data_IF_502411472387
#
_entry.id   IF_502411472387
#
_cell.length_a   1.000
_cell.length_b   1.000
_cell.length_c   1.000
_cell.angle_alpha   90.00
_cell.angle_beta   90.00
_cell.angle_gamma   90.00
#
_symmetry.space_group_name_H-M   'P 1'
#
loop_
_entity.id
_entity.type
_entity.pdbx_description
1 polymer ?
#
# COMPACT_ATOMS: atom_id res chain seq x y z
N UNK A 1 -23.08 26.23 2.40
CA UNK A 1 -21.72 26.10 2.94
C UNK A 1 -21.48 24.43 2.87
N UNK A 2 -22.64 23.55 3.04
CA UNK A 2 -22.86 22.16 3.16
C UNK A 2 -22.74 21.75 1.61
N UNK A 3 -23.77 22.19 1.07
CA UNK A 3 -23.20 21.34 -0.95
C UNK A 3 -22.49 21.41 -1.13
N UNK A 4 -21.17 22.32 -0.97
CA UNK A 4 -19.92 22.53 -1.09
C UNK A 4 -18.99 21.56 -0.79
N UNK A 5 -19.24 21.10 0.67
CA UNK A 5 -18.27 20.32 1.15
C UNK A 5 -18.62 18.86 1.10
N UNK A 6 -20.17 18.46 0.61
CA UNK A 6 -20.42 17.43 0.13
C UNK A 6 -19.64 16.62 -1.53
N UNK A 7 -20.07 17.83 -2.14
CA UNK A 7 -19.25 17.84 -3.40
C UNK A 7 -17.83 17.59 -3.53
N UNK A 8 -16.84 18.15 -2.52
CA UNK A 8 -15.50 17.98 -1.91
C UNK A 8 -15.37 16.27 -1.51
N UNK A 9 -16.00 16.05 -0.40
CA UNK A 9 -16.36 14.62 -0.50
C UNK A 9 -16.59 13.47 -1.20
N UNK A 10 -17.60 13.21 -1.80
CA UNK A 10 -17.60 12.71 -2.80
C UNK A 10 -16.70 12.88 -4.30
N UNK A 11 -16.24 13.46 -4.34
CA UNK A 11 -15.32 13.49 -5.15
C UNK A 11 -13.48 13.03 -4.53
N UNK A 12 -13.50 12.97 -3.76
CA UNK A 12 -12.44 12.70 -2.48
C UNK A 12 -12.56 11.19 -2.75
N UNK A 13 -13.82 11.23 -2.48
CA UNK A 13 -14.34 9.37 -2.39
C UNK A 13 -14.20 8.60 -3.99
N UNK A 14 -14.75 9.63 -4.97
CA UNK A 14 -14.25 8.87 -6.44
C UNK A 14 -12.56 8.70 -6.46
N UNK A 15 -11.88 9.72 -5.78
CA UNK A 15 -10.36 9.37 -6.05
C UNK A 15 -9.88 8.36 -5.75
N UNK A 16 -10.15 7.83 -4.22
CA UNK A 16 -9.56 7.31 -3.67
C UNK A 16 -10.38 5.59 -3.77
N UNK A 17 -11.46 5.39 -4.44
CA UNK A 17 -12.00 4.31 -4.84
C UNK A 17 -11.14 4.09 -6.72
N UNK A 18 -11.15 5.07 -7.21
CA UNK A 18 -9.89 5.18 -8.11
C UNK A 18 -8.82 4.55 -8.26
N UNK A 19 -7.81 5.10 -7.07
CA UNK A 19 -6.86 5.09 -6.57
C UNK A 19 -6.39 3.51 -5.83
N UNK A 20 -7.54 3.06 -5.39
CA UNK A 20 -7.44 1.74 -4.92
C UNK A 20 -7.89 0.79 -5.81
N UNK A 21 -8.38 1.10 -7.13
CA UNK A 21 -8.75 0.09 -8.45
C UNK A 21 -7.29 -0.09 -9.07
N UNK A 22 -6.56 1.67 -9.34
CA UNK A 22 -4.99 1.75 -10.18
C UNK A 22 -3.89 0.57 -9.36
N UNK A 23 -4.02 0.88 -7.54
CA UNK A 23 -3.62 -0.02 -6.98
C UNK A 23 -3.55 -1.22 -7.14
N UNK A 24 -4.61 -2.18 -7.65
CA UNK A 24 -5.16 -3.74 -7.67
C UNK A 24 -4.68 -3.99 -8.76
N UNK A 25 -4.77 -3.03 -10.08
CA UNK A 25 -4.65 -3.60 -10.97
C UNK A 25 -2.64 -3.56 -11.73
N UNK A 26 -2.24 -2.59 -10.81
CA UNK A 26 -0.73 -2.45 -10.63
C UNK A 26 -0.16 -3.86 -9.71
N UNK A 27 -1.07 -4.17 -8.33
CA UNK A 27 -0.60 -5.65 -7.98
C UNK A 27 -0.62 -6.77 -8.75
N UNK A 28 -1.47 -6.31 -9.83
CA UNK A 28 -1.62 -7.36 -10.84
C UNK A 28 -1.22 -7.76 -12.18
N UNK A 29 -0.44 -7.00 -12.67
CA UNK A 29 1.00 -6.43 -13.77
C UNK A 29 2.05 -7.04 -12.65
N UNK A 30 2.19 -6.79 -11.44
CA UNK A 30 3.37 -6.81 -11.17
C UNK A 30 3.27 -9.01 -11.16
N UNK A 31 2.22 -9.36 -10.14
CA UNK A 31 1.91 -10.82 -10.30
C UNK A 31 2.17 -11.01 -11.55
N UNK A 32 1.41 -11.09 -12.80
CA UNK A 32 1.51 -11.42 -14.09
C UNK A 32 3.40 -11.01 -14.36
N UNK A 33 4.03 -10.41 -14.56
CA UNK A 33 5.10 -10.30 -14.69
C UNK A 33 5.98 -11.02 -13.69
N UNK A 34 5.97 -11.45 -12.32
CA UNK A 34 6.35 -12.49 -11.98
C UNK A 34 6.41 -14.25 -12.14
N UNK A 35 5.81 -13.99 -12.98
CA UNK A 35 5.82 -15.18 -13.40
C UNK A 35 6.67 -15.88 -14.36
N UNK A 36 7.63 -14.71 -15.13
CA UNK A 36 8.75 -15.09 -15.82
C UNK A 36 9.80 -14.56 -15.05
N UNK A 37 9.52 -12.74 -15.14
CA UNK A 37 11.01 -12.14 -14.26
C UNK A 37 10.81 -12.51 -12.69
N UNK A 38 12.28 -11.98 -12.43
CA UNK A 38 12.30 -11.70 -10.79
C UNK A 38 11.77 -10.77 -10.29
N UNK A 39 10.92 -10.83 -8.99
CA UNK A 39 10.57 -9.97 -8.15
C UNK A 39 11.43 -8.51 -8.09
N UNK A 40 12.86 -8.66 -7.77
CA UNK A 40 13.93 -7.88 -8.01
C UNK A 40 14.05 -7.44 -9.27
N UNK A 41 13.86 -7.45 -10.35
CA UNK A 41 14.09 -7.11 -11.71
C UNK A 41 12.58 -6.20 -12.04
N UNK A 42 12.06 -6.83 -11.72
CA UNK A 42 10.54 -5.45 -11.57
C UNK A 42 9.98 -4.79 -10.76
N UNK A 43 10.84 -5.07 -9.48
CA UNK A 43 11.18 -3.48 -8.83
C UNK A 43 12.12 -2.48 -9.37
N UNK A 44 13.00 -3.20 -9.88
CA UNK A 44 14.17 -2.27 -10.65
C UNK A 44 13.45 -1.56 -11.68
N UNK A 45 12.90 -1.73 -12.22
CA UNK A 45 12.22 -1.49 -13.28
C UNK A 45 11.11 -0.04 -13.27
N UNK A 46 9.96 -0.70 -12.68
CA UNK A 46 9.10 0.15 -11.82
C UNK A 46 9.75 1.47 -10.83
N UNK A 47 10.77 0.89 -10.08
CA UNK A 47 11.37 2.24 -9.59
C UNK A 47 12.58 3.14 -10.29
N UNK A 48 12.71 2.96 -11.59
CA UNK A 48 13.40 3.43 -12.67
C UNK A 48 12.41 4.30 -13.03
N UNK A 49 11.70 3.55 -13.79
CA UNK A 49 10.38 4.56 -14.27
C UNK A 49 9.67 5.22 -12.85
N UNK A 50 8.99 4.86 -12.29
CA UNK A 50 8.16 5.71 -11.26
C UNK A 50 9.12 7.23 -10.36
N UNK A 51 10.39 6.64 -10.49
CA UNK A 51 11.30 8.03 -9.88
C UNK A 51 11.66 8.84 -11.24
N UNK A 52 11.95 8.55 -12.46
CA UNK A 52 12.19 9.15 -13.38
C UNK A 52 10.30 9.89 -13.79
N UNK A 53 9.40 9.79 -13.71
CA UNK A 53 8.48 10.41 -13.66
C UNK A 53 8.31 11.53 -12.84
N UNK A 54 8.25 10.77 -11.66
CA UNK A 54 8.35 11.99 -10.61
C UNK A 54 9.34 13.03 -10.56
N UNK A 55 10.77 12.85 -10.66
CA UNK A 55 11.87 13.61 -11.06
C UNK A 55 11.22 14.63 -11.81
N UNK A 56 10.28 14.21 -13.12
CA UNK A 56 9.93 15.04 -13.98
C UNK A 56 8.98 15.81 -13.72
N UNK A 57 8.33 15.52 -12.78
CA UNK A 57 7.26 16.39 -12.12
C UNK A 57 7.78 17.33 -11.08
N UNK A 58 8.59 16.87 -10.65
CA UNK A 58 9.33 17.73 -9.51
C UNK A 58 9.86 18.76 -10.34
N UNK A 59 10.84 18.57 -11.49
CA UNK A 59 11.32 19.70 -12.50
C UNK A 59 9.94 20.73 -12.63
N UNK A 60 9.03 20.42 -13.00
CA UNK A 60 7.98 21.24 -13.87
C UNK A 60 7.19 22.09 -12.90
N UNK A 61 7.29 21.72 -11.95
CA UNK A 61 6.37 22.40 -10.87
C UNK A 61 7.73 23.09 -10.25
N UNK A 62 9.42 23.45 -10.23
CA UNK A 62 10.10 24.09 -9.93
C UNK A 62 10.41 23.92 -8.54
N UNK A 63 9.89 22.42 -8.31
CA UNK A 63 10.41 22.08 -7.04
C UNK A 63 11.89 21.60 -6.81
N UNK A 64 12.40 21.94 -6.15
CA UNK A 64 14.14 21.48 -5.95
C UNK A 64 14.06 20.17 -4.62
N UNK A 65 14.67 19.31 -4.44
CA UNK A 65 15.21 17.71 -3.30
C UNK A 65 16.07 19.06 -3.35
N UNK A 66 15.39 19.51 -1.68
CA UNK A 66 17.04 20.01 -0.70
C UNK A 66 17.44 19.16 -0.04
N UNK A 67 18.75 19.05 0.21
CA UNK A 67 19.66 18.13 1.77
C UNK A 67 19.13 18.17 2.87
N UNK A 68 18.57 19.02 3.01
CA UNK A 68 17.57 19.46 4.17
C UNK A 68 16.32 18.33 4.88
N UNK A 69 15.79 18.13 3.59
CA UNK A 69 14.67 17.21 3.48
C UNK A 69 15.33 15.74 3.39
N UNK A 70 15.58 15.49 2.67
CA UNK A 70 16.19 14.00 2.98
C UNK A 70 17.27 13.80 3.64
N UNK A 71 17.64 14.50 4.22
CA UNK A 71 18.38 14.34 5.81
C UNK A 71 17.35 14.56 7.01
N UNK A 72 16.46 14.16 6.90
CA UNK A 72 15.48 14.73 8.10
C UNK A 72 15.24 13.35 8.32
N UNK A 73 15.65 12.61 9.62
CA UNK A 73 15.09 11.45 9.98
C UNK A 73 13.62 11.06 9.56
N UNK A 74 12.63 11.10 9.85
CA UNK A 74 11.47 10.54 9.56
C UNK A 74 11.33 10.82 8.10
N UNK A 75 11.86 11.50 7.10
CA UNK A 75 12.36 11.39 5.79
C UNK A 75 13.03 9.75 5.34
N UNK A 76 14.04 9.56 6.28
CA UNK A 76 15.00 8.67 6.11
C UNK A 76 14.12 7.46 6.26
N UNK A 77 13.45 7.42 7.85
CA UNK A 77 13.00 6.35 8.24
C UNK A 77 12.00 5.76 7.42
N UNK A 78 10.87 6.73 6.81
CA UNK A 78 10.09 6.71 5.90
C UNK A 78 10.37 5.83 4.60
N UNK A 79 11.35 6.39 4.41
CA UNK A 79 12.06 5.94 2.92
C UNK A 79 12.38 4.52 3.16
N UNK A 80 13.39 4.00 4.59
CA UNK A 80 13.68 2.67 4.68
C UNK A 80 12.40 1.47 4.66
N UNK A 81 11.46 1.79 5.42
CA UNK A 81 10.33 1.66 5.80
C UNK A 81 9.52 1.13 4.33
N UNK A 82 9.38 2.28 3.30
CA UNK A 82 9.33 1.67 1.71
C UNK A 82 10.15 0.66 1.25
N UNK A 83 11.06 0.67 1.69
CA UNK A 83 12.62 -0.17 0.80
C UNK A 83 11.98 -1.21 1.55
N UNK A 84 11.92 -1.57 2.46
CA UNK A 84 11.38 -3.22 3.16
C UNK A 84 10.37 -3.53 2.85
N UNK A 85 8.68 -2.63 2.87
CA UNK A 85 8.03 -3.20 3.00
C UNK A 85 7.27 -3.39 1.70
N UNK A 86 7.85 -2.66 0.75
CA UNK A 86 7.73 -2.81 -0.80
C UNK A 86 8.43 -4.10 -1.46
N UNK A 87 9.55 -4.79 -0.87
CA UNK A 87 10.47 -6.13 -1.02
C UNK A 87 9.60 -6.95 -0.65
N UNK A 88 9.41 -6.92 0.52
CA UNK A 88 8.75 -8.00 1.23
C UNK A 88 6.86 -7.94 0.23
N UNK A 89 6.51 -7.20 0.03
CA UNK A 89 4.97 -6.86 -0.41
C UNK A 89 5.61 -7.24 -1.82
N UNK A 90 5.94 -7.17 -2.68
CA UNK A 90 6.32 -7.90 -4.03
C UNK A 90 6.63 -8.88 -4.05
N UNK A 91 7.75 -9.25 -3.34
CA UNK A 91 7.63 -10.73 -3.22
C UNK A 91 6.77 -11.54 -3.33
N UNK A 92 5.80 -11.39 -2.02
CA UNK A 92 4.55 -12.12 -2.06
C UNK A 92 3.72 -12.22 -2.84
N UNK A 93 3.70 -10.71 -3.86
CA UNK A 93 2.71 -10.83 -4.94
C UNK A 93 3.32 -12.22 -5.83
N UNK A 94 4.76 -12.35 -5.91
CA UNK A 94 5.07 -13.50 -6.91
C UNK A 94 4.69 -14.77 -6.09
N UNK A 95 4.53 -15.00 -5.08
CA UNK A 95 4.51 -16.35 -4.17
C UNK A 95 2.92 -16.75 -3.62
N UNK A 96 2.06 -15.97 -3.47
CA UNK A 96 0.48 -15.65 -2.84
C UNK A 96 -0.49 -15.38 -3.73
N UNK A 97 -1.71 -15.98 -3.64
CA UNK A 97 -3.14 -15.28 -4.23
C UNK A 97 -2.67 -13.94 -3.86
N UNK A 98 -3.28 -13.04 -4.85
CA UNK A 98 -3.70 -11.58 -4.90
C UNK A 98 -4.56 -11.65 -3.82
N UNK A 99 -5.73 -12.38 -4.20
CA UNK A 99 -6.91 -12.07 -2.95
C UNK A 99 -6.58 -12.52 -1.85
N UNK A 100 -5.46 -12.81 -1.45
CA UNK A 100 -5.46 -13.49 -0.38
C UNK A 100 -4.15 -12.21 0.43
N UNK A 101 -2.93 -11.51 -0.49
CA UNK A 101 -3.05 -10.47 -0.30
C UNK A 101 -3.54 -8.90 -0.03
N UNK A 102 -4.54 -9.03 -0.83
CA UNK A 102 -5.71 -7.69 -1.16
C UNK A 102 -6.08 -8.00 0.28
N UNK A 103 -6.38 -9.27 1.30
CA UNK A 103 -6.96 -9.42 1.93
C UNK A 103 -5.82 -8.96 3.07
N UNK A 104 -4.82 -9.71 3.39
CA UNK A 104 -3.86 -8.84 4.24
C UNK A 104 -3.51 -7.37 4.28
N UNK A 105 -3.77 -6.65 3.69
CA UNK A 105 -3.58 -5.33 2.98
C UNK A 105 -4.32 -4.40 3.45
N UNK A 106 -5.46 -4.97 4.07
CA UNK A 106 -6.71 -4.25 5.10
C UNK A 106 -6.72 -4.14 6.20
N UNK A 107 -5.47 -5.33 6.38
CA UNK A 107 -5.23 -4.57 8.77
C UNK A 107 -4.13 -3.50 8.61
N UNK A 108 -3.65 -2.78 7.63
CA UNK A 108 -2.36 -1.51 7.38
C UNK A 108 -3.19 -0.38 8.24
N UNK A 109 -4.21 0.22 7.98
CA UNK A 109 -5.01 1.01 9.02
C UNK A 109 -5.18 0.96 10.84
N UNK A 110 -5.05 -0.74 11.08
CA UNK A 110 -5.12 -1.10 12.45
C UNK A 110 -3.60 -1.37 12.76
N UNK A 111 -2.60 -1.11 12.21
CA UNK A 111 -1.18 -1.80 12.15
C UNK A 111 -0.45 0.28 12.68
N UNK A 112 -1.13 1.08 11.38
CA UNK A 112 -0.49 2.25 12.18
C UNK A 112 -1.45 2.83 13.43
N UNK A 113 -2.45 2.36 13.38
CA UNK A 113 -3.19 2.74 14.84
C UNK A 113 -2.28 2.14 15.56
N UNK A 114 -2.16 0.85 15.54
CA UNK A 114 -0.65 0.44 16.85
C UNK A 114 0.24 0.92 16.93
N UNK A 115 0.75 1.32 15.77
CA UNK A 115 2.19 2.04 15.94
C UNK A 115 1.94 3.34 16.38
N UNK A 116 1.04 4.19 16.09
CA UNK A 116 0.54 5.40 16.40
C UNK A 116 0.89 5.13 18.57
N UNK A 117 0.18 4.08 19.00
CA UNK A 117 0.00 3.36 19.90
C UNK A 117 0.90 3.78 20.82
N UNK A 118 1.98 3.14 20.25
CA UNK A 118 2.91 1.95 21.14
C UNK A 118 4.52 2.89 20.43
N UNK A 119 4.45 3.41 19.29
CA UNK A 119 6.24 4.35 18.91
C UNK A 119 5.21 5.83 19.20
N UNK A 120 4.45 6.54 18.99
CA UNK A 120 4.11 7.92 19.24
C UNK A 120 3.35 8.29 21.05
N UNK A 121 3.27 7.25 21.19
CA UNK A 121 2.33 7.27 22.58
C UNK A 121 1.08 8.04 22.46
N UNK A 122 0.70 7.54 21.46
CA UNK A 122 -0.39 7.90 21.37
C UNK A 122 -1.63 7.82 22.46
N UNK A 123 -2.63 8.20 22.65
CA UNK A 123 -3.84 7.91 23.85
C UNK A 123 -4.55 6.98 23.11
N UNK A 124 -4.64 5.75 22.79
CA UNK A 124 -5.95 4.95 22.25
C UNK A 124 -6.77 4.03 23.17
N UNK A 125 -8.06 4.35 23.35
CA UNK A 125 -9.32 3.71 24.20
C UNK A 125 -9.27 2.17 23.88
N UNK A 126 -9.51 1.98 25.05
CA UNK A 126 -10.08 0.13 25.02
C UNK A 126 -10.72 -0.04 23.79
N UNK A 127 -11.65 0.44 23.33
CA UNK A 127 -12.51 0.09 22.01
C UNK A 127 -11.64 0.21 20.92
N UNK A 128 -10.70 0.93 20.60
CA UNK A 128 -9.55 1.00 19.17
C UNK A 128 -8.44 -0.55 19.40
N UNK A 129 -8.58 -0.29 20.93
CA UNK A 129 -7.27 -1.61 20.95
C UNK A 129 -8.50 -2.79 21.24
N UNK A 130 -9.06 -3.30 21.12
CA UNK A 130 -10.37 -4.31 20.88
C UNK A 130 -10.31 -4.22 19.54
N UNK A 131 -10.48 -3.37 18.66
CA UNK A 131 -11.07 -3.34 17.45
C UNK A 131 -9.29 -4.23 16.30
N UNK A 132 -8.15 -3.67 17.16
CA UNK A 132 -6.82 -4.18 16.30
C UNK A 132 -6.94 -5.11 16.82
N UNK A 133 -7.04 -5.94 17.87
CA UNK A 133 -6.84 -7.11 18.39
C UNK A 133 -7.71 -8.17 17.35
N UNK A 134 -9.22 -7.64 17.33
CA UNK A 134 -9.92 -8.17 16.38
C UNK A 134 -9.19 -8.57 14.62
N UNK A 135 -9.39 -7.14 14.49
CA UNK A 135 -8.42 -7.02 12.92
C UNK A 135 -7.26 -8.16 13.03
N UNK A 136 -6.93 -8.15 14.07
CA UNK A 136 -5.44 -9.14 14.04
C UNK A 136 -5.59 -10.90 14.05
N UNK A 137 -6.49 -10.65 14.54
CA UNK A 137 -7.30 -11.96 14.49
C UNK A 137 -7.88 -12.64 13.36
N UNK A 138 -8.37 -11.47 12.24
CA UNK A 138 -9.12 -11.18 11.34
C UNK A 138 -8.28 -12.10 9.98
N UNK A 139 -6.57 -11.24 10.21
CA UNK A 139 -5.30 -11.60 9.55
C UNK A 139 -5.45 -13.22 9.82
N UNK A 140 -4.82 -13.50 11.40
CA UNK A 140 -4.79 -15.05 11.80
C UNK A 140 -5.38 -16.10 10.60
N UNK A 141 -7.22 -15.75 10.78
CA UNK A 141 -7.92 -16.66 9.98
C UNK A 141 -7.56 -16.47 9.06
N UNK A 142 -7.17 -15.52 7.92
CA UNK A 142 -6.47 -15.21 6.54
C UNK A 142 -5.37 -16.67 6.19
N UNK A 143 -4.32 -16.44 7.21
CA UNK A 143 -3.10 -16.80 7.09
C UNK A 143 -3.49 -18.48 7.70
N UNK A 144 -4.08 -18.70 8.36
CA UNK A 144 -4.38 -20.16 8.54
C UNK A 144 -2.91 -21.03 9.51
N UNK A 145 -2.21 -20.26 10.21
CA UNK A 145 -1.08 -21.33 10.74
C UNK A 145 -1.61 -22.25 11.52
N UNK A 146 -2.89 -22.84 11.77
CA UNK A 146 -3.07 -23.85 12.08
C UNK A 146 -3.53 -25.25 11.91
N UNK A 147 -3.54 -24.57 9.76
CA UNK A 147 -3.78 -25.80 8.67
C UNK A 147 -2.77 -26.15 8.30
N UNK A 148 -2.61 -27.44 7.78
CA UNK A 148 -1.89 -28.30 6.72
C UNK A 148 -1.67 -27.66 5.72
N UNK A 149 -2.63 -26.78 4.86
CA UNK A 149 -2.28 -25.97 4.04
C UNK A 149 -2.06 -24.47 4.21
N UNK A 150 -1.15 -23.93 5.66
CA UNK A 150 -0.87 -22.76 5.52
C UNK A 150 0.86 -23.03 4.93
N UNK A 151 0.48 -21.24 4.31
CA UNK A 151 1.99 -21.23 3.15
C UNK A 151 2.42 -20.06 4.16
N UNK A 152 3.67 -20.33 4.65
CA UNK A 152 4.63 -19.40 5.27
C UNK A 152 4.66 -18.51 4.31
N UNK A 153 4.87 -18.51 3.13
CA UNK A 153 4.87 -17.23 1.96
C UNK A 153 4.19 -16.28 2.68
N UNK A 154 2.78 -16.05 2.86
CA UNK A 154 1.68 -15.38 3.26
C UNK A 154 2.57 -14.25 3.94
N UNK A 155 3.24 -14.71 5.08
CA UNK A 155 3.71 -13.92 6.09
C UNK A 155 4.55 -12.93 5.23
N UNK A 156 5.21 -13.34 4.43
CA UNK A 156 5.76 -12.25 3.74
C UNK A 156 4.74 -11.04 3.45
N UNK A 157 3.37 -10.93 3.12
CA UNK A 157 2.46 -10.10 2.87
C UNK A 157 2.38 -9.20 4.06
N UNK A 158 2.30 -10.22 5.29
CA UNK A 158 2.35 -9.06 6.46
C UNK A 158 3.55 -8.43 6.57
N UNK A 159 4.75 -8.94 6.57
CA UNK A 159 5.89 -8.29 6.72
C UNK A 159 5.54 -7.03 5.74
N UNK A 160 5.77 -7.16 4.60
CA UNK A 160 5.19 -6.03 3.83
C UNK A 160 4.56 -4.77 4.56
N UNK A 161 3.47 -5.55 4.86
CA UNK A 161 2.15 -4.80 5.13
C UNK A 161 2.94 -3.56 6.83
N UNK A 162 3.29 -4.49 7.38
CA UNK A 162 4.10 -3.85 8.85
C UNK A 162 5.09 -2.68 8.23
N UNK A 163 5.97 -3.10 6.95
CA UNK A 163 7.13 -1.74 6.41
C UNK A 163 6.03 -0.63 5.55
N UNK A 164 5.00 -1.16 5.23
CA UNK A 164 4.45 0.18 4.56
C UNK A 164 3.71 1.10 5.76
N UNK A 165 2.80 0.08 6.39
CA UNK A 165 2.44 1.03 7.71
C UNK A 165 3.26 1.73 8.66
N UNK A 166 4.42 1.03 8.75
CA UNK A 166 5.58 1.80 9.30
C UNK A 166 5.75 3.19 8.46
N UNK A 167 6.06 3.07 7.38
CA UNK A 167 5.93 3.90 6.10
C UNK A 167 5.59 5.00 6.62
N UNK A 168 4.01 4.67 6.62
CA UNK A 168 2.70 5.30 6.63
C UNK A 168 2.42 6.41 7.88
N UNK A 169 3.18 5.61 8.83
CA UNK A 169 3.48 5.96 10.30
C UNK A 169 4.65 7.53 10.02
N UNK A 170 5.75 7.00 10.04
CA UNK A 170 6.66 8.04 9.52
C UNK A 170 6.47 9.53 9.00
N UNK A 171 5.38 9.24 7.79
CA UNK A 171 5.13 9.98 6.78
C UNK A 171 4.31 11.13 8.36
N UNK A 172 3.77 10.77 8.83
CA UNK A 172 2.84 11.57 10.01
C UNK A 172 3.56 12.27 10.93
N UNK A 173 4.80 11.67 10.99
CA UNK A 173 6.07 13.22 11.51
C UNK A 173 6.58 13.87 10.78
N UNK A 174 6.81 13.58 9.55
CA UNK A 174 7.58 14.46 8.59
C UNK A 174 7.03 15.47 7.94
N UNK A 175 8.00 16.99 8.33
CA UNK A 175 7.85 18.22 8.26
C UNK A 175 6.43 18.64 7.14
N UNK A 176 5.33 19.07 7.77
CA UNK A 176 4.12 19.80 6.66
C UNK A 176 4.32 20.37 5.62
N UNK A 177 5.67 21.21 5.45
CA UNK A 177 6.10 21.82 4.46
C UNK A 177 6.91 20.92 3.48
N UNK A 178 6.64 19.64 3.70
CA UNK A 178 7.74 18.88 2.75
C UNK A 178 6.79 18.63 1.83
N UNK A 179 6.97 18.89 0.42
CA UNK A 179 6.32 18.00 -0.89
C UNK A 179 5.65 17.13 -0.90
N UNK A 180 4.46 16.71 -1.16
CA UNK A 180 4.22 15.60 -1.87
C UNK A 180 5.30 14.07 -2.21
N UNK A 181 5.22 15.35 -3.67
CA UNK A 181 6.16 14.68 -4.70
C UNK A 181 7.51 14.42 -4.73
N UNK A 182 8.16 15.22 -3.46
CA UNK A 182 9.63 14.53 -2.80
C UNK A 182 9.63 13.27 -2.27
N UNK A 183 8.17 12.97 -1.29
CA UNK A 183 8.11 11.73 -1.00
C UNK A 183 7.68 10.59 -1.52
N UNK A 184 7.53 11.31 -2.68
CA UNK A 184 6.36 9.91 -3.81
C UNK A 184 8.21 9.30 -4.60
N UNK A 185 8.72 10.63 -5.16
CA UNK A 185 9.81 10.13 -5.24
C UNK A 185 10.75 9.60 -4.57
N UNK A 186 11.07 9.95 -3.83
CA UNK A 186 12.06 8.69 -2.63
C UNK A 186 11.08 7.47 -2.29
N UNK A 187 10.49 7.40 -2.41
CA UNK A 187 9.29 5.78 -2.43
C UNK A 187 10.02 5.39 -3.66
N UNK A 188 9.22 5.77 -4.35
CA UNK A 188 9.53 4.97 -5.88
C UNK A 188 11.24 4.71 -6.04
N UNK A 189 12.00 5.62 -5.47
CA UNK A 189 13.31 5.62 -5.75
C UNK A 189 13.93 4.62 -4.51
N UNK A 190 13.36 4.15 -3.61
CA UNK A 190 13.56 2.87 -2.71
C UNK A 190 13.32 1.49 -3.19
N UNK A 191 12.52 1.66 -4.16
CA UNK A 191 12.43 0.24 -5.28
C UNK A 191 13.47 -0.11 -5.84
N UNK A 192 14.82 0.86 -5.74
CA UNK A 192 15.33 0.26 -6.68
C UNK A 192 16.20 -0.49 -5.82
N UNK A 193 17.01 0.39 -4.86
CA UNK A 193 17.65 -0.88 -4.11
C UNK A 193 17.30 -1.56 -3.36
N UNK A 194 15.52 -1.92 -3.09
CA UNK A 194 15.38 -2.94 -2.93
C UNK A 194 15.22 -4.44 -3.64
N UNK A 195 14.86 -3.33 -5.22
CA UNK A 195 14.73 -4.52 -5.78
C UNK A 195 16.47 -5.27 -6.50
N UNK A 196 17.17 -4.61 -6.11
CA UNK A 196 19.01 -4.93 -6.31
C UNK A 196 18.93 -5.63 -5.21
N UNK A 197 18.61 -5.74 -3.84
CA UNK A 197 19.35 -6.64 -2.71
C UNK A 197 18.40 -8.25 -3.43
N UNK A 198 16.81 -7.87 -3.63
CA UNK A 198 16.30 -9.40 -4.35
C UNK A 198 16.88 -9.97 -5.52
N UNK A 199 17.76 -9.06 -6.30
CA UNK A 199 18.34 -9.87 -7.26
C UNK A 199 19.16 -10.71 -6.72
N UNK A 200 19.83 -9.82 -5.90
CA UNK A 200 21.08 -10.52 -4.82
C UNK A 200 20.45 -12.32 -4.46
N UNK A 201 19.16 -12.53 -4.01
CA UNK A 201 19.13 -13.99 -3.88
C UNK A 201 18.27 -14.62 -5.08
N UNK A 202 18.06 -13.86 -6.26
CA UNK A 202 17.17 -14.71 -7.36
C UNK A 202 18.06 -14.07 -8.54
N UNK A 203 18.96 -15.42 -8.82
CA UNK A 203 20.40 -14.49 -9.38
C UNK A 203 20.08 -15.02 -11.56
N UNK A 204 18.77 -15.10 -11.37
CA UNK A 204 18.08 -15.30 -12.89
C UNK A 204 17.43 -14.04 -13.36
N UNK A 205 18.58 -12.77 -14.25
CA UNK A 205 17.85 -11.49 -14.30
C UNK A 205 17.90 -11.82 -16.18
N UNK A 206 16.41 -12.02 -16.04
CA UNK A 206 15.89 -12.37 -17.61
C UNK A 206 15.51 -11.08 -18.68
N UNK A 207 15.54 -10.66 -20.11
CA UNK A 207 15.19 -9.78 -20.59
C UNK A 207 13.96 -10.02 -20.67
N UNK A 208 13.10 -8.82 -20.33
CA UNK A 208 11.61 -8.80 -20.68
C UNK A 208 10.96 -8.71 -22.53
N UNK A 209 10.22 -9.68 -22.69
CA UNK A 209 10.07 -9.28 -24.04
C UNK A 209 9.57 -8.10 -24.10
N UNK A 210 9.13 -7.86 -25.56
CA UNK A 210 8.18 -6.37 -25.55
C UNK A 210 7.15 -5.93 -24.96
N UNK A 211 6.01 -6.92 -25.23
CA UNK A 211 4.91 -7.41 -23.84
C UNK A 211 5.05 -6.58 -22.53
N UNK A 212 6.01 -7.48 -21.93
CA UNK A 212 6.49 -7.39 -20.68
C UNK A 212 6.87 -6.36 -20.51
N UNK A 213 7.54 -5.47 -21.45
CA UNK A 213 8.53 -3.87 -21.54
C UNK A 213 7.11 -3.07 -21.05
N UNK A 214 5.85 -3.23 -22.42
CA UNK A 214 4.57 -2.27 -22.48
C UNK A 214 3.92 -2.27 -20.56
N UNK A 215 4.04 -3.91 -20.54
CA UNK A 215 3.26 -3.87 -19.18
C UNK A 215 3.79 -3.28 -17.98
N UNK A 216 5.01 -3.45 -17.70
CA UNK A 216 5.95 -2.35 -16.99
C UNK A 216 5.71 -0.70 -17.13
N UNK A 217 5.48 -0.38 -18.43
CA UNK A 217 5.07 0.66 -18.69
C UNK A 217 3.74 1.17 -17.64
N UNK A 218 2.88 0.28 -18.26
CA UNK A 218 1.72 0.45 -17.93
C UNK A 218 1.16 0.61 -16.66
N UNK A 219 2.04 -0.54 -15.99
CA UNK A 219 2.03 -0.98 -14.67
C UNK A 219 2.75 0.71 -13.73
N UNK A 220 3.85 1.77 -14.22
CA UNK A 220 4.56 2.66 -13.94
C UNK A 220 2.98 3.64 -13.53
N UNK A 221 2.58 3.89 -15.06
CA UNK A 221 1.75 5.06 -15.45
C UNK A 221 0.55 4.53 -14.62
N UNK A 222 0.09 3.48 -14.26
CA UNK A 222 -1.15 3.04 -13.36
C UNK A 222 -0.39 3.49 -12.04
N UNK A 223 0.63 3.18 -11.58
CA UNK A 223 0.61 3.39 -9.75
C UNK A 223 1.06 4.80 -9.47
N UNK A 224 1.70 5.83 -10.79
CA UNK A 224 1.79 6.94 -10.45
C UNK A 224 0.40 7.81 -10.63
N UNK A 225 -0.21 7.62 -11.49
CA UNK A 225 -1.74 7.91 -11.20
C UNK A 225 -2.63 7.51 -9.75
N UNK A 226 -2.51 6.35 -9.95
CA UNK A 226 -3.28 5.66 -8.71
C UNK A 226 -2.23 6.26 -7.12
N UNK A 227 -1.25 6.55 -6.96
CA UNK A 227 -0.94 7.23 -5.94
C UNK A 227 -1.21 8.99 -6.25
N UNK A 228 -1.26 9.64 -7.28
CA UNK A 228 -1.73 11.28 -7.08
C UNK A 228 -3.09 11.28 -7.29
N UNK A 229 -4.15 10.14 -7.42
CA UNK A 229 -5.24 9.89 -7.35
C UNK A 229 -5.82 9.69 -5.62
N UNK A 230 -4.98 9.05 -4.73
CA UNK A 230 -5.16 8.78 -3.31
C UNK A 230 -4.33 10.12 -2.28
N UNK A 231 -3.61 10.59 -3.22
CA UNK A 231 -2.92 11.75 -2.37
C UNK A 231 -4.17 13.20 -2.58
N UNK A 232 -4.60 13.29 -4.20
CA UNK A 232 -5.36 14.32 -4.22
C UNK A 232 -6.93 13.97 -3.58
N UNK A 233 -7.02 12.99 -3.24
CA UNK A 233 -8.59 12.51 -2.85
C UNK A 233 -8.57 13.00 -1.21
N UNK A 234 -7.62 12.20 -0.19
CA UNK A 234 -6.91 12.92 0.42
C UNK A 234 -7.29 14.30 1.43
N UNK A 235 -6.94 15.13 -0.04
CA UNK A 235 -6.38 16.06 0.44
C UNK A 235 -8.27 17.53 0.14
N UNK A 236 -8.53 16.30 -0.78
CA UNK A 236 -9.98 17.23 -1.04
C UNK A 236 -11.48 17.24 -0.48
N UNK A 237 -11.04 15.80 -0.01
CA UNK A 237 -12.20 15.27 1.48
C UNK A 237 -12.12 15.19 2.37
N UNK A 238 -12.84 15.42 3.72
CA UNK A 238 -13.04 15.02 4.95
C UNK A 238 -12.50 13.75 5.11
N UNK A 239 -11.26 13.42 5.92
CA UNK A 239 -10.77 12.36 5.94
C UNK A 239 -11.46 11.11 6.51
N UNK A 240 -12.87 11.14 7.43
CA UNK A 240 -13.50 10.30 7.90
C UNK A 240 -14.80 10.24 6.58
N UNK A 241 -14.84 10.85 5.44
CA UNK A 241 -15.39 10.24 4.63
C UNK A 241 -14.82 9.38 3.42
N UNK A 242 -13.67 9.81 3.36
CA UNK A 242 -12.97 9.12 2.65
C UNK A 242 -11.85 8.34 2.67
N UNK A 243 -11.30 8.03 3.79
CA UNK A 243 -10.40 7.04 4.27
C UNK A 243 -11.12 5.61 4.33
N UNK A 244 -12.70 5.35 4.45
CA UNK A 244 -13.56 4.36 4.56
C UNK A 244 -13.47 3.43 3.20
N UNK A 245 -13.00 3.99 2.07
CA UNK A 245 -13.13 3.53 0.87
C UNK A 245 -11.86 3.34 0.32
N UNK A 246 -10.87 3.28 1.31
CA UNK A 246 -9.98 2.68 1.09
C UNK A 246 -10.16 1.08 0.98
N UNK A 247 -10.90 0.44 1.77
CA UNK A 247 -10.96 -0.90 1.68
C UNK A 247 -11.24 -1.28 0.43
N UNK A 248 -11.96 -0.60 -0.52
CA UNK A 248 -12.86 -0.91 -1.67
C UNK A 248 -11.30 -1.87 -2.46
N UNK A 249 -10.33 -1.71 -2.27
CA UNK A 249 -8.78 -2.26 -3.17
C UNK A 249 -9.17 -4.07 -2.27
N UNK A 250 -9.48 -4.48 -1.43
CA UNK A 250 -9.82 -5.81 -1.66
C UNK A 250 -11.25 -6.28 -2.50
N UNK A 251 -11.83 -5.16 -2.62
CA UNK A 251 -13.11 -5.54 -3.87
C UNK A 251 -12.16 -5.79 -5.37
N UNK A 252 -11.54 -5.16 -5.37
CA UNK A 252 -10.81 -4.97 -7.18
C UNK A 252 -9.65 -6.00 -7.24
N UNK A 253 -9.26 -6.27 -5.86
CA UNK A 253 -8.17 -7.26 -5.89
C UNK A 253 -8.97 -8.95 -5.93
N UNK A 254 -9.66 -9.00 -5.19
CA UNK A 254 -10.42 -10.45 -5.09
C UNK A 254 -10.89 -10.20 -6.04
N UNK A 255 -11.51 -9.43 -7.11
CA UNK A 255 -12.36 -9.15 -8.61
C UNK A 255 -11.20 -9.85 -9.39
N UNK A 256 -10.09 -8.90 -9.58
CA UNK A 256 -8.78 -9.53 -10.26
C UNK A 256 -8.58 -10.66 -10.06
N UNK A 257 -8.29 -11.49 -9.00
CA UNK A 257 -8.02 -12.64 -8.53
C UNK A 257 -8.49 -13.84 -9.06
N UNK A 258 -9.91 -13.76 -9.20
CA UNK A 258 -10.99 -14.76 -9.25
C UNK A 258 -11.20 -14.73 -11.28
N UNK A 259 -11.38 -13.66 -11.73
CA UNK A 259 -11.22 -13.31 -13.05
C UNK A 259 -9.77 -13.46 -14.21
N UNK A 260 -9.03 -13.06 -13.68
CA UNK A 260 -7.59 -12.82 -14.10
C UNK A 260 -6.51 -14.38 -13.70
N UNK A 261 -6.70 -14.50 -12.51
CA UNK A 261 -5.87 -15.39 -11.83
C UNK A 261 -6.01 -16.69 -11.40
N UNK A 262 -7.82 -17.41 -11.94
CA UNK A 262 -8.64 -18.65 -11.88
C UNK A 262 -8.53 -18.58 -10.29
N UNK A 263 -8.27 -17.85 -9.21
CA UNK A 263 -8.36 -17.62 -7.58
C UNK A 263 -9.35 -18.47 -7.04
N UNK A 264 -9.63 -19.08 -6.22
CA UNK A 264 -10.74 -19.40 -5.63
C UNK A 264 -10.59 -18.68 -4.37
N UNK A 265 -11.83 -17.92 -3.87
CA UNK A 265 -11.98 -17.59 -2.67
C UNK A 265 -12.49 -18.52 -1.98
N UNK A 266 -11.69 -18.67 -1.03
CA UNK A 266 -11.70 -19.49 0.56
C UNK A 266 -12.72 -19.14 1.57
N UNK A 267 -13.48 -19.78 2.50
CA UNK A 267 -14.45 -19.06 3.31
C UNK A 267 -13.56 -18.60 4.05
N UNK A 268 -12.43 -19.19 4.57
CA UNK A 268 -11.57 -18.18 5.67
C UNK A 268 -11.27 -16.84 5.23
N UNK A 269 -10.97 -16.69 4.11
CA UNK A 269 -9.92 -15.51 3.42
C UNK A 269 -11.66 -14.49 3.43
N UNK A 270 -12.53 -15.02 2.90
CA UNK A 270 -13.76 -14.23 3.12
C UNK A 270 -14.30 -13.99 4.80
N UNK A 271 -14.07 -14.40 5.57
CA UNK A 271 -14.16 -14.61 6.90
C UNK A 271 -13.40 -13.88 7.59
N UNK A 272 -12.46 -13.75 6.97
CA UNK A 272 -10.89 -12.84 8.05
C UNK A 272 -11.36 -11.46 7.08
N UNK A 273 -11.08 -11.23 5.99
CA UNK A 273 -11.43 -10.06 5.08
C UNK A 273 -12.61 -9.20 5.93
N UNK A 274 -13.68 -10.01 6.09
CA UNK A 274 -14.99 -9.21 6.88
C UNK A 274 -14.32 -8.50 8.04
N UNK A 275 -14.00 -9.43 9.41
CA UNK A 275 -13.92 -9.12 9.93
C UNK A 275 -12.72 -8.12 10.05
N UNK A 276 -11.18 -8.06 9.32
CA UNK A 276 -10.48 -6.55 9.19
C UNK A 276 -11.50 -5.78 8.80
N UNK A 277 -12.06 -5.75 7.78
CA UNK A 277 -12.28 -4.65 7.30
C UNK A 277 -13.30 -3.59 7.90
N UNK A 278 -14.49 -4.60 9.06
CA UNK A 278 -15.70 -4.22 9.57
C UNK A 278 -14.79 -3.39 11.38
N UNK A 279 -13.77 -4.12 11.66
CA UNK A 279 -12.96 -3.85 13.07
C UNK A 279 -12.25 -2.33 12.42
N UNK A 280 -11.28 -2.77 11.27
CA UNK A 280 -11.04 -0.99 10.85
C UNK A 280 -11.63 -0.29 11.04
N UNK A 281 -13.16 -0.10 10.04
CA UNK A 281 -14.34 0.96 10.01
C UNK A 281 -14.30 1.26 11.33
N UNK A 282 -14.59 0.67 12.19
CA UNK A 282 -14.83 0.53 13.78
C UNK A 282 -14.10 1.64 14.34
N UNK A 283 -12.55 1.11 14.07
CA UNK A 283 -11.62 1.48 14.59
C UNK A 283 -11.73 3.29 14.09
N UNK A 284 -11.74 3.22 12.79
CA UNK A 284 -11.86 5.03 12.05
C UNK A 284 -13.28 5.69 12.65
N UNK A 285 -14.30 5.50 12.70
CA UNK A 285 -15.45 6.02 12.95
C UNK A 285 -15.35 6.32 14.46
N UNK A 286 -14.71 5.54 15.60
CA UNK A 286 -14.44 5.81 16.75
C UNK A 286 -13.28 7.00 16.80
N UNK A 287 -12.25 6.88 16.05
CA UNK A 287 -11.69 8.15 16.02
C UNK A 287 -12.04 9.20 16.12
N UNK A 288 -13.07 9.32 14.53
CA UNK A 288 -13.47 10.79 14.40
C UNK A 288 -14.44 11.15 15.09
N UNK A 289 -15.39 9.93 15.52
CA UNK A 289 -16.06 10.84 17.21
C UNK A 289 -15.79 11.27 18.13
N UNK A 290 -14.28 11.17 18.22
CA UNK A 290 -13.53 11.65 19.91
C UNK A 290 -12.50 12.97 19.32
N UNK A 291 -12.90 13.23 17.98
CA UNK A 291 -11.88 14.43 17.29
C UNK A 291 -13.45 15.64 17.25
N UNK A 292 -14.62 15.04 16.91
CA UNK A 292 -15.82 15.78 17.07
C UNK A 292 -16.41 16.08 18.54
#
# INVERSE_FOLDING_TARGET
MTENKTKENLAGICLVVLAMAGFAIEDSIIKFLAQRLSPGQILVMIGLGGTSVFYILLRANGIFVKRVIVANTWVVGRTLAELIGTAFFVLSLSLVPITTVSAIVQVSPLLVTLGAAVLLKEKVGIRRWAAIIIGLLGVAIILKPWSTDFQVTAFLTLLGVIGLSARDLATRRVPKNTPSLILALLGFGATIPAGLILICFSPEVLMPTQYEFLLVILGIFIGVGAYYCIVMGMRLGEVSAVVPFRYSRLVFGAAIGVWFFDETLDFSTLLGSAIVVTSGLYALLREVRRRS
#
